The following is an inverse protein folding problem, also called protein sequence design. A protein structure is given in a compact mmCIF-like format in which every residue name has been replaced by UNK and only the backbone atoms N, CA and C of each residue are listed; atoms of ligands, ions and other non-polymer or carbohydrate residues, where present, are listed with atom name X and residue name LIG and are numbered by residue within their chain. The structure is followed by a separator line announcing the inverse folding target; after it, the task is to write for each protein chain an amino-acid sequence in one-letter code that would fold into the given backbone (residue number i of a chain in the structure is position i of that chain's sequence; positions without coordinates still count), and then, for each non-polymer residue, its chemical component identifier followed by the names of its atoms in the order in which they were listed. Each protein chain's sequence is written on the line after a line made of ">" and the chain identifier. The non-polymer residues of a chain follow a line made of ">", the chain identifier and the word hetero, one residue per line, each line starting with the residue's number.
data_IF_421088043823
#
_entry.id   IF_421088043823
#
_cell.length_a   1.000
_cell.length_b   1.000
_cell.length_c   1.000
_cell.angle_alpha   90.00
_cell.angle_beta   90.00
_cell.angle_gamma   90.00
#
_symmetry.space_group_name_H-M   'P 1'
#
loop_
_entity.id
_entity.type
_entity.pdbx_description
1 polymer ?
#
# COMPACT_ATOMS: atom_id res chain seq x y z
N UNK A 1 19.77 -11.40 1.28
CA UNK A 1 18.62 -11.05 0.19
C UNK A 1 17.78 -10.35 0.63
N UNK A 2 17.04 -9.16 0.05
CA UNK A 2 16.41 -7.86 1.01
C UNK A 2 15.13 -8.00 -0.13
N UNK A 3 13.57 -7.85 0.92
CA UNK A 3 12.48 -7.52 0.42
C UNK A 3 12.94 -5.87 0.09
N UNK A 4 12.50 -5.41 -1.33
CA UNK A 4 12.32 -4.05 -1.29
C UNK A 4 11.14 -3.35 -1.29
N UNK A 5 10.81 -2.30 -0.56
CA UNK A 5 9.14 -1.71 -0.42
C UNK A 5 9.31 -0.47 -0.72
N UNK A 6 8.81 0.27 -1.91
CA UNK A 6 8.82 1.27 -2.77
C UNK A 6 7.26 1.85 -2.55
N UNK A 7 7.13 3.24 -1.85
CA UNK A 7 6.63 4.28 -2.16
C UNK A 7 6.50 5.18 -0.87
N UNK A 8 5.65 6.24 -1.51
CA UNK A 8 5.72 7.94 -0.68
C UNK A 8 5.42 7.41 0.82
N UNK A 9 5.80 8.41 1.59
CA UNK A 9 5.25 8.56 3.08
C UNK A 9 4.57 9.74 2.79
N UNK A 10 3.58 9.97 3.67
CA UNK A 10 3.07 10.77 3.09
C UNK A 10 2.24 11.66 4.80
N UNK A 11 1.85 13.27 4.42
CA UNK A 11 1.54 13.81 5.75
C UNK A 11 0.29 13.96 5.60
N UNK A 12 -0.68 13.13 6.95
CA UNK A 12 -1.96 12.64 6.32
C UNK A 12 -2.69 13.94 7.35
N UNK A 13 -3.85 14.85 7.13
CA UNK A 13 -4.47 15.26 7.98
C UNK A 13 -6.46 15.15 8.42
N UNK A 14 -6.47 14.81 9.56
CA UNK A 14 -7.21 13.58 9.84
C UNK A 14 -8.45 14.48 10.41
N UNK A 15 -9.65 14.62 9.92
CA UNK A 15 -10.43 15.71 10.37
C UNK A 15 -11.90 14.78 11.09
N UNK A 16 -12.22 15.07 11.90
CA UNK A 16 -13.39 14.43 12.53
C UNK A 16 -13.92 15.43 13.50
N UNK A 17 -15.16 15.46 12.67
CA UNK A 17 -15.76 16.70 13.36
C UNK A 17 -15.21 17.77 13.10
N UNK A 18 -15.07 18.63 14.19
CA UNK A 18 -14.53 19.75 15.26
C UNK A 18 -12.90 19.70 14.95
N UNK A 19 -12.44 18.12 15.20
CA UNK A 19 -11.28 17.75 15.77
C UNK A 19 -9.94 17.86 14.53
N UNK A 20 -9.18 17.88 14.51
CA UNK A 20 -7.83 17.73 13.61
C UNK A 20 -6.50 16.82 14.11
N UNK A 21 -6.08 16.22 13.40
CA UNK A 21 -5.10 15.53 13.96
C UNK A 21 -3.56 15.27 12.88
N UNK A 22 -2.69 14.99 12.78
CA UNK A 22 -1.80 14.98 11.75
C UNK A 22 -1.29 13.00 12.23
N UNK A 23 -1.08 12.53 10.88
CA UNK A 23 -0.61 11.25 11.23
C UNK A 23 0.64 10.89 10.02
N UNK A 24 1.65 10.02 10.04
CA UNK A 24 1.76 10.01 8.75
C UNK A 24 1.23 8.71 8.10
N UNK A 25 1.43 8.58 7.04
CA UNK A 25 0.73 7.69 6.35
C UNK A 25 1.28 7.20 5.03
N UNK A 26 1.11 6.29 4.16
CA UNK A 26 1.55 5.79 2.86
C UNK A 26 1.72 4.33 3.36
N UNK A 27 1.14 3.61 2.01
CA UNK A 27 1.55 1.85 2.12
C UNK A 27 2.68 1.15 3.14
N UNK A 28 4.15 1.67 2.12
CA UNK A 28 4.98 1.48 2.51
C UNK A 28 5.34 1.95 4.61
N UNK A 29 4.77 2.55 5.07
CA UNK A 29 4.79 3.35 6.22
C UNK A 29 4.33 1.70 7.17
N UNK A 30 3.04 1.99 6.68
CA UNK A 30 2.17 0.65 7.54
C UNK A 30 2.87 -0.84 7.31
N UNK A 31 3.14 -1.16 6.08
CA UNK A 31 4.05 -2.48 5.58
C UNK A 31 5.42 -2.95 6.26
N UNK A 32 6.15 -1.34 6.63
CA UNK A 32 7.58 -1.56 7.37
C UNK A 32 7.23 -2.14 9.09
N UNK A 33 6.59 -1.85 9.35
CA UNK A 33 5.97 -2.56 10.88
C UNK A 33 5.69 -4.11 10.64
N UNK A 34 4.75 -4.18 9.33
CA UNK A 34 4.55 -5.71 9.54
C UNK A 34 5.98 -6.26 9.55
N UNK A 35 6.60 -5.79 8.23
CA UNK A 35 7.65 -6.72 7.58
C UNK A 35 9.02 -6.91 8.98
N UNK A 36 9.14 -5.67 9.59
CA UNK A 36 9.82 -5.83 10.72
C UNK A 36 9.95 -7.07 11.94
N UNK A 37 8.67 -7.70 11.93
CA UNK A 37 8.19 -8.71 12.37
C UNK A 37 8.39 -9.90 11.77
N UNK A 38 7.59 -10.01 10.81
CA UNK A 38 7.29 -11.38 9.77
C UNK A 38 8.09 -11.44 8.44
N UNK A 39 8.95 -10.23 8.15
CA UNK A 39 10.39 -10.63 6.92
C UNK A 39 11.74 -9.92 7.60
N UNK A 40 12.01 -9.76 8.42
CA UNK A 40 13.22 -8.79 8.67
C UNK A 40 14.14 -8.53 8.03
N UNK A 41 14.49 -9.25 6.64
CA UNK A 41 15.55 -9.01 5.36
C UNK A 41 14.68 -7.48 4.62
N UNK A 42 14.13 -6.36 4.75
CA UNK A 42 13.27 -5.50 3.91
C UNK A 42 14.65 -4.41 4.08
N UNK A 43 14.04 -3.43 2.94
CA UNK A 43 14.54 -2.36 2.73
C UNK A 43 13.26 -1.20 2.02
N UNK A 44 12.82 -0.86 3.10
CA UNK A 44 12.09 0.51 2.67
C UNK A 44 12.66 1.75 1.42
N UNK A 45 12.15 2.13 0.55
CA UNK A 45 12.58 2.99 -0.20
C UNK A 45 11.68 4.35 -0.40
N UNK A 46 11.45 5.16 0.23
CA UNK A 46 10.37 5.91 0.96
C UNK A 46 10.93 7.75 -0.42
N UNK A 47 10.30 7.97 -0.86
CA UNK A 47 9.90 9.44 -1.55
C UNK A 47 9.22 10.11 -0.49
N UNK A 48 9.84 11.55 -0.48
CA UNK A 48 9.25 12.64 0.05
C UNK A 48 10.28 13.57 0.55
N UNK A 49 9.68 14.93 0.77
CA UNK A 49 10.09 16.44 0.61
C UNK A 49 10.44 16.52 1.93
N UNK A 50 9.71 15.91 3.14
CA UNK A 50 9.78 15.96 4.48
C UNK A 50 10.96 14.97 5.30
N UNK A 51 11.77 14.81 5.30
CA UNK A 51 12.99 13.59 5.78
C UNK A 51 12.26 13.43 7.59
N UNK A 52 11.42 14.16 8.21
CA UNK A 52 10.92 14.24 9.67
C UNK A 52 9.84 12.83 9.23
N UNK A 53 9.37 12.71 8.44
CA UNK A 53 8.33 11.48 8.25
C UNK A 53 9.01 10.03 8.04
N UNK A 54 10.06 10.00 8.41
CA UNK A 54 10.54 8.98 8.28
C UNK A 54 11.23 8.59 9.74
N UNK A 55 10.66 9.19 10.86
CA UNK A 55 11.42 9.43 12.11
C UNK A 55 10.58 8.51 12.90
N UNK A 56 9.18 8.02 12.63
CA UNK A 56 8.60 6.73 13.19
C UNK A 56 8.89 5.53 11.96
N UNK A 57 8.99 5.39 11.27
CA UNK A 57 8.95 4.01 10.80
C UNK A 57 10.01 3.21 12.02
N UNK A 58 9.35 2.14 11.84
CA UNK A 58 10.22 1.08 13.01
C UNK A 58 11.40 0.69 13.08
N UNK A 59 11.83 0.76 12.18
CA UNK A 59 13.59 0.43 12.13
C UNK A 59 14.34 1.96 10.85
N UNK A 60 15.32 3.10 11.79
CA UNK A 60 15.54 3.53 10.70
C UNK A 60 16.53 3.04 9.33
N UNK A 61 17.28 1.93 10.25
CA UNK A 61 18.41 1.87 9.35
C UNK A 61 18.01 0.87 8.01
N UNK A 62 16.95 0.51 8.09
CA UNK A 62 16.51 -0.27 6.90
C UNK A 62 15.55 1.01 6.18
N UNK A 63 15.63 2.27 6.41
CA UNK A 63 14.59 3.42 5.07
C UNK A 63 16.21 4.27 4.46
N UNK A 64 15.61 3.73 3.14
CA UNK A 64 16.23 5.03 2.53
C UNK A 64 15.37 6.05 1.80
N UNK A 65 15.83 7.50 1.55
CA UNK A 65 15.25 8.12 1.60
C UNK A 65 15.57 8.88 -0.29
N UNK A 66 14.44 9.01 -1.29
CA UNK A 66 14.68 9.53 -1.80
C UNK A 66 13.99 11.27 -2.23
N UNK A 67 14.65 11.93 -1.59
CA UNK A 67 14.80 13.62 -1.46
C UNK A 67 13.64 13.91 -2.60
N UNK A 68 12.67 14.24 -2.48
CA UNK A 68 12.08 15.01 -3.77
C UNK A 68 11.38 16.98 -2.98
N UNK A 69 10.89 17.18 -3.98
CA UNK A 69 10.58 18.71 -3.84
C UNK A 69 9.84 19.01 -2.72
N UNK A 70 8.64 17.93 -2.80
CA UNK A 70 7.26 18.13 -2.32
C UNK A 70 7.31 16.70 -1.60
N UNK A 71 5.72 16.34 -0.51
CA UNK A 71 5.31 15.50 0.15
C UNK A 71 3.94 15.22 -0.59
N UNK A 72 3.86 14.17 -0.64
CA UNK A 72 2.49 13.18 -0.49
C UNK A 72 1.67 14.26 0.18
N UNK A 73 0.58 14.63 0.16
CA UNK A 73 -0.63 14.95 1.34
C UNK A 73 -2.14 14.76 1.48
N UNK A 74 -2.70 14.14 1.99
CA UNK A 74 -3.87 13.59 2.11
C UNK A 74 -4.52 14.44 3.22
N UNK A 75 -6.09 14.71 3.15
CA UNK A 75 -6.74 15.18 4.13
C UNK A 75 -7.71 14.29 4.36
N UNK A 76 -8.10 13.65 5.05
CA UNK A 76 -9.05 12.64 5.30
C UNK A 76 -10.25 13.10 6.11
N UNK A 77 -11.73 13.56 6.45
CA UNK A 77 -12.37 14.10 6.46
C UNK A 77 -13.37 13.03 6.74
N UNK A 78 -13.86 12.81 8.07
CA UNK A 78 -15.30 11.89 8.51
C UNK A 78 -16.28 12.50 8.87
N UNK A 79 -17.16 13.10 7.92
CA UNK A 79 -18.15 14.27 8.69
C UNK A 79 -19.06 13.59 9.76
N UNK A 80 -19.08 12.32 9.95
CA UNK A 80 -20.17 11.82 11.00
C UNK A 80 -19.59 11.45 12.08
N UNK A 81 -19.17 11.66 13.18
CA UNK A 81 -18.58 11.35 14.44
C UNK A 81 -18.78 9.61 14.69
N UNK A 82 -20.30 9.26 14.71
CA UNK A 82 -20.39 7.98 14.71
C UNK A 82 -20.59 6.65 13.44
N UNK A 83 -20.06 7.61 12.38
CA UNK A 83 -20.08 6.87 10.59
C UNK A 83 -18.72 6.94 10.50
N UNK A 84 -17.80 6.26 10.33
CA UNK A 84 -16.06 6.21 9.88
C UNK A 84 -16.17 6.00 8.80
N UNK A 85 -17.47 5.19 8.46
CA UNK A 85 -17.10 4.31 6.97
C UNK A 85 -17.12 5.51 5.89
N UNK A 86 -17.83 6.55 6.57
CA UNK A 86 -18.16 8.11 5.26
C UNK A 86 -16.80 8.82 5.99
N UNK A 87 -15.86 8.82 4.24
CA UNK A 87 -14.95 9.19 4.42
C UNK A 87 -14.78 10.32 3.04
N UNK A 88 -14.93 11.69 3.11
CA UNK A 88 -14.51 12.48 1.84
C UNK A 88 -12.60 12.64 2.18
N UNK A 89 -12.01 12.29 0.91
CA UNK A 89 -10.64 12.45 1.03
C UNK A 89 -10.29 13.43 -0.50
N UNK A 90 -9.69 14.78 -0.06
CA UNK A 90 -8.99 14.88 -0.96
C UNK A 90 -6.85 14.97 -0.75
N UNK A 91 -6.56 15.45 -2.18
CA UNK A 91 -4.56 15.12 -2.11
C UNK A 91 -4.62 16.47 -2.37
N UNK A 92 -3.03 16.66 -2.64
CA UNK A 92 -2.52 17.35 -3.41
C UNK A 92 -1.94 17.07 -4.57
N UNK A 93 -2.11 15.83 -4.90
CA UNK A 93 -1.39 14.87 -5.93
C UNK A 93 -0.05 15.60 -6.52
N UNK A 94 0.67 15.29 -5.81
CA UNK A 94 2.26 15.57 -5.71
C UNK A 94 3.00 14.63 -7.28
N UNK A 95 3.12 15.70 -7.85
CA UNK A 95 4.39 14.68 -9.01
C UNK A 95 5.84 14.54 -8.79
N UNK A 96 5.92 13.74 -7.73
CA UNK A 96 6.94 13.69 -7.22
C UNK A 96 7.37 11.75 -7.81
N UNK A 97 7.40 11.44 -9.31
CA UNK A 97 7.54 10.15 -9.59
C UNK A 97 8.93 10.03 -8.43
N UNK A 98 8.97 7.92 -8.47
CA UNK A 98 9.85 7.57 -8.49
C UNK A 98 10.27 7.13 -9.89
N UNK A 99 11.52 7.48 -10.24
CA UNK A 99 12.20 7.08 -11.31
C UNK A 99 13.55 6.20 -11.49
N UNK A 100 13.67 5.72 -11.99
CA UNK A 100 14.65 4.39 -12.47
C UNK A 100 16.01 4.93 -12.16
N UNK A 101 16.50 6.31 -12.21
CA UNK A 101 17.82 7.47 -11.88
C UNK A 101 17.59 6.90 -10.40
N UNK A 102 16.36 7.27 -9.55
CA UNK A 102 16.57 7.68 -8.24
C UNK A 102 16.81 6.08 -7.14
N UNK A 103 16.01 4.82 -8.27
CA UNK A 103 16.41 3.19 -7.93
C UNK A 103 17.93 3.09 -7.77
N UNK A 104 18.96 3.34 -9.31
CA UNK A 104 19.79 2.96 -9.30
C UNK A 104 20.64 2.89 -8.11
N UNK A 105 20.80 4.12 -7.21
CA UNK A 105 21.48 4.44 -6.36
C UNK A 105 21.18 4.53 -5.29
N UNK A 106 20.22 3.71 -4.92
CA UNK A 106 19.46 2.70 -3.68
C UNK A 106 19.34 1.74 -3.02
N UNK A 107 19.03 1.00 -4.55
CA UNK A 107 18.85 -0.86 -4.40
C UNK A 107 20.04 -1.18 -3.78
N UNK A 108 19.69 -1.94 -3.32
CA UNK A 108 20.59 -3.50 -2.89
C UNK A 108 21.13 -3.96 -3.87
N UNK A 109 22.43 -4.57 -3.68
CA UNK A 109 23.04 -5.51 -4.31
C UNK A 109 22.22 -7.33 -4.70
N UNK A 110 21.34 -7.48 -3.67
CA UNK A 110 20.62 -8.96 -3.63
C UNK A 110 19.11 -8.29 -3.51
N UNK A 111 18.63 -9.06 -4.16
CA UNK A 111 17.13 -8.52 -3.99
C UNK A 111 16.34 -10.13 -4.22
N UNK A 112 15.28 -9.81 -3.28
CA UNK A 112 14.63 -11.09 -2.95
C UNK A 112 13.02 -10.95 -3.99
N UNK A 113 12.28 -10.02 -4.00
CA UNK A 113 10.70 -9.35 -4.32
C UNK A 113 11.35 -7.41 -4.15
N UNK A 114 10.15 -7.09 -4.90
CA UNK A 114 9.83 -5.57 -5.17
C UNK A 114 8.20 -5.53 -4.01
N UNK A 115 7.59 -4.93 -3.70
CA UNK A 115 7.01 -4.23 -3.42
C UNK A 115 6.56 -2.42 -3.47
N UNK A 116 5.99 -2.55 -4.25
CA UNK A 116 5.49 -0.95 -5.18
C UNK A 116 3.97 -0.81 -4.41
N UNK A 117 3.98 0.02 -4.13
CA UNK A 117 3.00 1.18 -3.27
C UNK A 117 2.59 2.47 -3.61
N UNK A 118 2.34 2.87 -5.02
CA UNK A 118 1.61 3.86 -5.91
C UNK A 118 0.72 4.77 -4.85
N UNK A 119 0.43 6.17 -4.08
CA UNK A 119 -0.52 6.43 -3.80
C UNK A 119 -1.30 7.73 -5.13
N UNK A 120 -0.54 7.85 -5.97
CA UNK A 120 -1.44 8.43 -7.26
C UNK A 120 -0.82 7.63 -8.17
N UNK A 121 -1.68 7.87 -9.70
CA UNK A 121 -1.07 7.41 -11.11
C UNK A 121 0.40 7.78 -11.64
N UNK A 122 0.94 9.33 -10.69
CA UNK A 122 2.44 9.97 -11.26
C UNK A 122 3.65 8.68 -10.86
N UNK A 123 2.95 8.47 -9.22
CA UNK A 123 4.58 7.60 -8.80
C UNK A 123 5.16 6.62 -9.23
N UNK A 124 4.76 5.84 -10.16
CA UNK A 124 5.31 4.80 -11.00
C UNK A 124 5.61 4.69 -12.22
N UNK A 125 6.48 6.01 -13.14
CA UNK A 125 6.64 5.60 -14.34
C UNK A 125 6.75 4.53 -14.96
N UNK A 126 6.02 3.73 -16.25
CA UNK A 126 5.71 2.44 -16.96
C UNK A 126 7.12 2.49 -17.06
N UNK A 127 8.65 2.79 -17.07
CA UNK A 127 9.61 2.84 -17.40
C UNK A 127 10.37 2.11 -16.23
N UNK A 128 10.02 2.94 -15.04
CA UNK A 128 10.53 2.98 -13.43
C UNK A 128 9.63 1.18 -13.34
N UNK A 129 9.20 0.67 -13.44
CA UNK A 129 8.31 -1.00 -13.51
C UNK A 129 8.95 -1.77 -14.17
N UNK A 130 8.91 -1.41 -15.49
CA UNK A 130 9.35 -2.37 -16.55
C UNK A 130 11.28 -2.39 -16.34
N UNK A 131 11.60 -1.09 -15.71
CA UNK A 131 13.10 -1.49 -15.00
C UNK A 131 13.34 -2.55 -13.98
N UNK A 132 12.07 -2.29 -12.96
CA UNK A 132 12.18 -3.70 -12.25
C UNK A 132 11.90 -4.63 -12.39
N UNK A 133 11.17 -4.72 -13.66
CA UNK A 133 11.09 -6.28 -14.01
C UNK A 133 12.12 -6.75 -14.40
N UNK A 134 13.13 -6.17 -15.10
CA UNK A 134 14.55 -6.90 -15.50
C UNK A 134 15.45 -7.05 -14.43
N UNK A 135 15.08 -7.08 -12.93
CA UNK A 135 15.42 -7.95 -12.16
C UNK A 135 14.99 -9.55 -11.91
N UNK A 136 14.31 -10.33 -12.64
CA UNK A 136 13.54 -10.94 -12.86
C UNK A 136 13.14 -11.67 -11.39
N UNK A 137 13.13 -10.58 -10.47
CA UNK A 137 12.69 -11.69 -9.11
C UNK A 137 10.99 -11.07 -8.82
N UNK A 138 10.25 -12.09 -8.23
CA UNK A 138 8.50 -11.35 -7.71
C UNK A 138 8.51 -9.64 -7.39
N UNK A 139 7.43 -9.00 -8.12
CA UNK A 139 6.84 -7.82 -7.69
C UNK A 139 5.81 -8.11 -7.35
N UNK A 140 5.09 -7.41 -6.21
CA UNK A 140 4.14 -7.44 -5.96
C UNK A 140 3.92 -5.72 -5.78
N UNK A 141 2.34 -5.74 -6.29
CA UNK A 141 1.75 -4.38 -6.84
C UNK A 141 0.44 -3.59 -6.05
N UNK A 142 0.63 -2.83 -5.01
CA UNK A 142 -0.56 -2.04 -4.48
C UNK A 142 -1.38 -1.60 -5.84
N UNK A 143 -2.70 -1.65 -6.34
CA UNK A 143 -3.21 -1.09 -7.57
C UNK A 143 -4.21 0.29 -7.23
N UNK A 144 -4.44 0.81 -5.70
CA UNK A 144 -4.80 1.95 -5.41
C UNK A 144 -4.20 3.69 -6.19
N UNK A 145 -2.80 3.83 -5.97
CA UNK A 145 -2.39 4.79 -6.74
C UNK A 145 -2.70 4.64 -7.99
N UNK A 146 -2.59 3.70 -9.05
CA UNK A 146 -2.65 3.83 -10.16
C UNK A 146 -4.04 3.86 -11.01
N UNK A 147 -5.31 3.87 -9.96
CA UNK A 147 -6.30 3.63 -10.28
C UNK A 147 -6.73 5.55 -9.75
N UNK A 148 -6.08 6.30 -8.87
CA UNK A 148 -6.43 7.88 -8.02
C UNK A 148 -5.94 8.47 -9.16
N UNK A 149 -7.01 9.57 -9.76
CA UNK A 149 -7.57 10.77 -10.74
C UNK A 149 -7.33 12.07 -10.32
N UNK A 150 -6.91 13.24 -9.61
CA UNK A 150 -7.37 14.02 -9.61
C UNK A 150 -8.65 14.64 -10.14
N UNK A 151 -9.59 14.92 -9.46
CA UNK A 151 -11.42 15.77 -10.19
C UNK A 151 -11.30 16.90 -9.59
N UNK A 152 -12.00 17.31 -8.70
CA UNK A 152 -12.33 18.67 -8.29
C UNK A 152 -11.73 19.21 -7.60
N UNK A 153 -10.98 20.34 -7.58
CA UNK A 153 -10.47 21.50 -7.29
C UNK A 153 -10.96 22.21 -5.95
N UNK A 154 -9.78 21.48 -4.93
CA UNK A 154 -10.93 22.33 -3.22
C UNK A 154 -9.70 22.89 -2.60
N UNK A 155 -9.29 24.37 -2.53
CA UNK A 155 -8.29 24.86 -1.66
C UNK A 155 -7.10 23.84 -2.04
N UNK A 156 -6.91 24.06 -3.24
CA UNK A 156 -5.38 23.97 -3.72
C UNK A 156 -5.02 22.23 -4.06
N UNK A 157 -5.94 21.37 -3.31
CA UNK A 157 -6.25 20.52 -3.47
C UNK A 157 -6.84 20.15 -4.41
N UNK A 158 -7.14 18.49 -4.67
CA UNK A 158 -8.52 17.86 -5.62
C UNK A 158 -9.27 16.49 -5.00
N UNK A 159 -10.37 16.51 -5.01
CA UNK A 159 -10.97 14.93 -4.73
C UNK A 159 -10.58 13.71 -5.72
N UNK A 160 -10.13 12.76 -4.96
CA UNK A 160 -10.28 11.48 -6.26
C UNK A 160 -11.10 11.05 -6.12
N UNK A 161 -11.09 10.64 -7.70
CA UNK A 161 -12.04 9.76 -8.40
C UNK A 161 -11.43 8.76 -8.87
N UNK A 162 -11.69 7.58 -8.78
CA UNK A 162 -10.97 5.76 -9.25
C UNK A 162 -11.12 6.19 -10.90
N UNK A 163 -10.28 5.84 -11.45
CA UNK A 163 -10.26 5.50 -13.00
C UNK A 163 -9.67 4.33 -13.83
N UNK A 164 -9.90 3.60 -13.68
CA UNK A 164 -9.65 2.33 -14.66
C UNK A 164 -9.08 2.70 -16.10
N UNK A 165 -7.81 2.13 -16.00
CA UNK A 165 -7.54 2.31 -17.99
C UNK A 165 -6.79 0.73 -17.97
N UNK A 166 -6.84 0.89 -19.53
CA UNK A 166 -6.13 -0.70 -20.13
C UNK A 166 -5.08 -0.85 -20.57
N UNK A 167 -4.08 0.74 -20.23
CA UNK A 167 -2.61 0.72 -20.03
C UNK A 167 -2.27 0.16 -18.61
N UNK A 168 -3.15 -0.13 -17.72
CA UNK A 168 -2.54 -1.10 -16.68
C UNK A 168 -2.18 -2.00 -16.73
N UNK A 169 -2.96 -2.73 -18.05
CA UNK A 169 -2.69 -4.33 -18.29
C UNK A 169 -1.38 -4.62 -18.53
N UNK A 170 -0.36 -3.42 -18.85
CA UNK A 170 1.14 -3.20 -19.70
C UNK A 170 1.75 -3.36 -18.61
N UNK A 171 1.45 -2.20 -17.88
CA UNK A 171 2.31 -2.37 -16.22
C UNK A 171 2.23 -3.50 -15.23
N UNK A 172 1.10 -3.96 -15.03
CA UNK A 172 1.03 -5.08 -14.49
C UNK A 172 1.45 -6.42 -15.01
N UNK A 173 1.84 -6.92 -16.58
CA UNK A 173 1.72 -7.86 -16.86
C UNK A 173 3.34 -8.43 -16.36
N UNK A 174 3.03 -10.08 -16.22
CA UNK A 174 4.09 -10.52 -15.68
C UNK A 174 4.46 -10.33 -14.33
N UNK A 175 3.60 -9.62 -13.28
CA UNK A 175 4.13 -9.27 -11.58
C UNK A 175 3.23 -10.67 -11.11
N UNK A 176 4.09 -11.01 -9.82
CA UNK A 176 3.74 -11.63 -8.88
C UNK A 176 2.14 -12.04 -8.58
N UNK A 177 1.91 -10.99 -8.03
CA UNK A 177 0.67 -10.42 -7.69
C UNK A 177 0.50 -8.60 -7.55
N UNK A 178 -1.10 -8.39 -7.44
CA UNK A 178 -1.70 -7.41 -7.70
C UNK A 178 -2.44 -7.33 -6.45
N UNK A 179 -2.47 -5.99 -5.74
CA UNK A 179 -4.03 -5.87 -4.70
C UNK A 179 -4.59 -5.17 -4.77
N UNK A 180 -5.80 -5.00 -4.27
CA UNK A 180 -6.84 -4.52 -4.62
C UNK A 180 -8.17 -4.42 -3.59
N UNK A 181 -8.63 -3.02 -3.05
CA UNK A 181 -9.94 -3.48 -2.75
C UNK A 181 -11.48 -3.54 -3.55
N UNK A 182 -12.39 -4.19 -2.81
CA UNK A 182 -13.00 -4.26 -3.78
C UNK A 182 -14.36 -3.58 -4.75
N UNK A 183 -14.11 -2.50 -4.12
CA UNK A 183 -14.40 -0.89 -4.90
C UNK A 183 -13.49 -0.18 -6.49
N UNK A 184 -12.18 -0.84 -6.11
CA UNK A 184 -11.23 -0.77 -6.66
C UNK A 184 -11.63 -1.80 -7.78
N UNK A 185 -11.60 -2.67 -7.16
CA UNK A 185 -12.25 -4.46 -8.37
C UNK A 185 -12.97 -3.88 -9.36
N UNK A 186 -14.26 -3.55 -8.57
CA UNK A 186 -15.37 -3.23 -9.30
C UNK A 186 -15.39 -2.27 -10.87
N UNK A 187 -14.35 -1.59 -10.30
CA UNK A 187 -14.29 -0.51 -11.55
C UNK A 187 -12.70 -0.92 -12.89
N UNK A 188 -12.49 -2.28 -12.80
CA UNK A 188 -11.67 -2.93 -13.60
C UNK A 188 -12.36 -4.31 -13.99
N UNK A 189 -11.34 -4.52 -14.94
CA UNK A 189 -11.67 -6.06 -15.53
C UNK A 189 -10.36 -6.50 -14.77
N UNK A 190 -10.72 -8.16 -14.18
CA UNK A 190 -9.58 -8.83 -13.77
C UNK A 190 -9.16 -9.86 -14.54
N UNK A 191 -9.20 -9.04 -15.51
CA UNK A 191 -8.34 -9.81 -17.11
C UNK A 191 -6.94 -9.27 -16.43
N UNK A 192 -6.28 -9.90 -16.24
CA UNK A 192 -4.96 -9.62 -16.12
C UNK A 192 -3.55 -10.88 -16.10
N UNK A 193 -2.30 -10.65 -16.85
CA UNK A 193 -1.34 -11.75 -17.05
C UNK A 193 -0.44 -11.64 -15.72
N UNK A 194 -1.04 -12.07 -14.38
CA UNK A 194 -0.04 -12.40 -13.02
C UNK A 194 -0.57 -13.47 -12.31
N UNK A 195 0.42 -13.83 -11.69
CA UNK A 195 -0.05 -15.13 -11.03
C UNK A 195 -1.35 -14.78 -10.22
N UNK A 196 -1.28 -13.79 -9.23
CA UNK A 196 -2.55 -13.73 -7.80
C UNK A 196 -3.24 -12.30 -8.25
N UNK A 197 -4.56 -11.94 -8.13
CA UNK A 197 -5.08 -11.13 -7.70
C UNK A 197 -5.83 -11.51 -6.40
N UNK A 198 -5.20 -10.32 -5.45
CA UNK A 198 -5.78 -10.41 -4.23
C UNK A 198 -6.72 -9.15 -4.08
N UNK A 199 -7.99 -9.75 -3.79
CA UNK A 199 -9.35 -8.58 -3.45
C UNK A 199 -9.39 -8.72 -2.24
N UNK A 200 -9.35 -7.67 -1.04
CA UNK A 200 -9.73 -7.11 0.24
C UNK A 200 -11.26 -6.96 0.16
N UNK A 201 -12.13 -7.02 1.14
CA UNK A 201 -13.20 -6.42 0.62
C UNK A 201 -13.59 -6.75 2.70
N UNK A 202 -12.66 -5.61 3.31
CA UNK A 202 -12.98 -5.02 4.97
C UNK A 202 -13.37 -6.16 6.04
N UNK A 203 -14.20 -6.23 6.50
CA UNK A 203 -15.10 -7.20 7.23
C UNK A 203 -16.04 -8.61 6.76
N UNK A 204 -15.79 -8.52 5.28
CA UNK A 204 -16.50 -9.85 4.23
C UNK A 204 -15.22 -10.24 4.33
N UNK A 205 -14.26 -10.40 4.65
CA UNK A 205 -12.84 -10.99 3.97
C UNK A 205 -11.80 -10.87 2.96
N UNK A 206 -11.67 -11.59 1.89
CA UNK A 206 -11.03 -11.24 0.56
C UNK A 206 -10.88 -12.75 -0.09
N UNK A 207 -10.98 -12.63 -1.23
CA UNK A 207 -10.61 -13.55 -2.19
C UNK A 207 -9.21 -13.46 -2.98
N UNK A 208 -8.85 -14.59 -3.33
CA UNK A 208 -7.84 -14.84 -4.38
C UNK A 208 -7.63 -15.14 -5.32
N UNK A 209 -7.60 -14.68 -6.35
CA UNK A 209 -7.73 -15.06 -8.19
C UNK A 209 -6.18 -15.99 -8.79
N UNK A 210 -6.16 -17.24 -8.95
CA UNK A 210 -5.06 -17.55 -9.24
C UNK A 210 -5.29 -18.73 -9.81
N UNK A 211 -4.94 -20.02 -9.62
CA UNK A 211 -6.07 -21.55 -10.65
C UNK A 211 -7.01 -21.41 -9.84
N UNK A 212 -7.58 -20.45 -10.03
CA UNK A 212 -9.18 -20.44 -9.78
C UNK A 212 -9.47 -19.70 -8.53
N UNK A 213 -10.43 -19.40 -7.99
CA UNK A 213 -10.74 -18.61 -7.14
C UNK A 213 -10.93 -19.09 -5.41
N UNK A 214 -9.70 -18.71 -4.29
CA UNK A 214 -9.68 -19.13 -3.02
C UNK A 214 -10.61 -17.88 -2.30
N UNK A 215 -11.46 -18.28 -1.69
CA UNK A 215 -12.14 -17.32 -0.65
C UNK A 215 -11.03 -17.21 0.81
N UNK A 216 -11.31 -16.36 1.10
CA UNK A 216 -10.21 -16.12 2.90
C UNK A 216 -11.63 -15.47 3.66
N UNK A 217 -11.88 -15.94 5.00
CA UNK A 217 -13.00 -15.57 6.06
C UNK A 217 -12.18 -14.41 6.60
N UNK A 218 -13.21 -13.50 7.30
CA UNK A 218 -12.76 -12.56 7.90
C UNK A 218 -12.39 -12.73 9.10
N UNK A 219 -11.35 -12.43 9.81
CA UNK A 219 -11.00 -12.93 11.12
C UNK A 219 -11.95 -11.51 12.23
N UNK A 220 -13.03 -11.66 12.75
CA UNK A 220 -13.79 -11.01 13.13
C UNK A 220 -13.49 -10.42 14.97
N UNK A 221 -13.13 -8.69 14.67
CA UNK A 221 -13.05 -8.27 15.80
C UNK A 221 -13.77 -7.40 16.57
N UNK A 222 -14.22 -7.51 17.75
CA UNK A 222 -15.11 -6.88 18.35
C UNK A 222 -14.92 -5.41 18.72
N UNK A 223 -13.46 -5.46 19.05
CA UNK A 223 -12.94 -3.71 19.58
C UNK A 223 -11.89 -3.27 18.13
N UNK A 224 -13.14 -2.55 17.60
CA UNK A 224 -12.03 -2.01 16.00
C UNK A 224 -12.04 -0.38 16.85
N UNK A 225 -11.03 0.32 16.71
CA UNK A 225 -10.06 1.23 16.89
C UNK A 225 -9.88 2.06 15.94
N UNK A 226 -9.21 1.44 14.87
CA UNK A 226 -8.75 1.89 13.39
C UNK A 226 -8.23 1.26 12.52
N UNK A 227 -8.98 1.37 11.11
CA UNK A 227 -9.13 0.50 10.39
C UNK A 227 -7.80 1.35 9.41
N UNK A 228 -7.61 2.03 9.55
CA UNK A 228 -6.37 2.86 8.72
C UNK A 228 -4.84 2.29 8.19
N UNK A 229 -5.02 2.15 7.02
CA UNK A 229 -3.92 1.29 7.00
C UNK A 229 -3.82 -0.66 7.01
N UNK A 230 -5.03 -0.87 6.89
CA UNK A 230 -5.44 -2.26 7.43
C UNK A 230 -5.04 -2.95 5.88
N UNK A 231 -5.64 -2.48 5.21
CA UNK A 231 -5.06 -3.03 3.57
C UNK A 231 -3.58 -2.83 3.40
N UNK A 232 -2.84 -2.07 3.97
CA UNK A 232 -1.45 -2.35 3.44
C UNK A 232 -1.03 -3.41 4.49
N UNK A 233 -1.38 -3.56 5.53
CA UNK A 233 -1.31 -4.15 6.80
C UNK A 233 -1.50 -5.58 6.25
N UNK A 234 -2.75 -6.25 5.78
CA UNK A 234 -2.95 -7.40 4.73
C UNK A 234 -2.12 -7.89 3.92
N UNK A 235 -1.95 -6.78 3.04
CA UNK A 235 -0.92 -7.07 2.11
C UNK A 235 0.54 -7.15 2.49
N UNK A 236 1.28 -6.94 3.28
CA UNK A 236 2.59 -7.17 4.17
C UNK A 236 2.76 -8.73 4.61
N UNK A 237 1.59 -8.58 5.35
CA UNK A 237 1.80 -10.01 5.93
C UNK A 237 1.39 -11.41 4.58
N UNK A 238 0.14 -10.91 4.11
CA UNK A 238 0.32 -12.10 3.09
C UNK A 238 1.63 -12.08 1.86
N UNK A 239 2.24 -11.08 1.43
CA UNK A 239 3.66 -10.94 1.37
C UNK A 239 4.70 -11.74 2.02
N UNK A 240 4.91 -11.80 3.11
CA UNK A 240 5.91 -11.87 4.46
C UNK A 240 5.58 -13.67 4.20
N UNK A 241 4.47 -14.16 3.88
CA UNK A 241 3.96 -15.53 4.06
C UNK A 241 3.64 -16.14 2.47
N UNK A 242 3.88 -15.40 1.22
CA UNK A 242 4.40 -16.24 0.02
C UNK A 242 5.50 -16.05 -0.18
N UNK A 243 6.61 -15.01 0.37
CA UNK A 243 8.25 -14.99 0.24
C UNK A 243 8.49 -16.62 1.16
N UNK A 244 8.06 -16.96 2.05
CA UNK A 244 8.34 -18.60 3.23
C UNK A 244 7.87 -19.50 2.22
N UNK A 245 7.44 -19.46 0.78
CA UNK A 245 6.76 -20.21 0.01
C UNK A 245 5.38 -20.69 0.32
N UNK A 246 4.55 -20.11 1.46
CA UNK A 246 3.47 -20.82 1.60
C UNK A 246 2.22 -20.47 0.63
N UNK A 247 1.03 -21.19 0.88
CA UNK A 247 0.05 -21.39 -0.30
C UNK A 247 -0.52 -19.98 -0.35
N UNK A 248 -1.31 -19.27 -1.47
CA UNK A 248 -2.37 -18.44 -1.19
C UNK A 248 -2.98 -18.17 -0.36
N UNK A 249 -4.21 -19.69 -0.22
CA UNK A 249 -5.39 -19.82 0.89
C UNK A 249 -4.03 -19.34 2.41
N UNK A 250 -3.35 -20.16 2.62
CA UNK A 250 -2.49 -20.12 4.37
C UNK A 250 -1.82 -18.76 3.78
N UNK A 251 -1.31 -17.85 3.07
CA UNK A 251 -0.86 -16.62 3.23
C UNK A 251 -2.59 -15.34 2.83
N UNK A 252 -2.87 -15.95 2.90
CA UNK A 252 -4.46 -14.99 2.98
C UNK A 252 -5.27 -15.51 4.21
N UNK A 253 -5.04 -16.54 4.59
CA UNK A 253 -5.67 -16.70 6.18
C UNK A 253 -4.64 -16.26 7.19
N UNK A 254 -3.61 -16.37 7.80
CA UNK A 254 -2.57 -15.13 7.96
C UNK A 254 -2.74 -13.96 8.08
N UNK A 255 -2.93 -13.51 6.59
CA UNK A 255 -2.98 -11.86 6.37
C UNK A 255 -4.72 -11.42 6.80
N UNK A 256 -5.19 -12.30 7.53
CA UNK A 256 -6.90 -12.18 7.90
C UNK A 256 -6.24 -12.34 8.99
N UNK A 257 -5.84 -12.80 9.63
CA UNK A 257 -5.29 -12.75 11.29
C UNK A 257 -4.50 -11.54 11.45
N UNK A 258 -3.56 -10.92 11.23
CA UNK A 258 -2.22 -10.10 11.18
C UNK A 258 -3.05 -8.43 10.95
N UNK A 259 -4.20 -8.48 10.20
CA UNK A 259 -4.73 -7.62 9.55
C UNK A 259 -6.31 -6.84 11.20
N UNK A 260 -6.68 -8.14 10.82
CA UNK A 260 -7.47 -8.34 12.55
C UNK A 260 -7.10 -7.85 13.84
N UNK A 261 -5.98 -8.37 14.18
CA UNK A 261 -5.01 -7.78 15.19
C UNK A 261 -4.84 -6.46 14.84
N UNK A 262 -4.44 -5.85 13.78
CA UNK A 262 -4.32 -4.25 13.74
C UNK A 262 -5.07 -3.63 14.15
N UNK A 263 -6.52 -4.00 13.71
CA UNK A 263 -7.32 -2.58 13.93
C UNK A 263 -7.77 -2.50 15.25
N UNK A 264 -7.23 -2.96 15.76
CA UNK A 264 -7.48 -2.65 17.66
C UNK A 264 -6.64 -2.09 18.08
N UNK A 265 -5.71 -1.54 17.48
CA UNK A 265 -4.89 -0.28 18.20
C UNK A 265 -4.91 1.06 17.15
N UNK A 266 -4.75 2.29 17.35
CA UNK A 266 -4.61 3.33 16.81
C UNK A 266 -2.76 2.85 15.93
N UNK A 267 -3.06 3.64 15.09
CA UNK A 267 -1.37 3.68 13.56
C UNK A 267 -1.44 2.51 13.62
N UNK A 268 -0.13 1.84 13.01
CA UNK A 268 0.41 0.72 11.97
C UNK A 268 0.25 -0.43 13.32
N UNK A 269 0.46 -1.44 12.56
CA UNK A 269 0.67 -3.12 13.90
C UNK A 269 1.96 -2.58 14.91
N UNK A 270 1.14 -3.36 15.60
CA UNK A 270 2.15 -3.61 17.00
C UNK A 270 1.75 -4.87 17.26
N UNK A 271 3.20 -5.80 17.42
CA UNK A 271 3.59 -6.96 18.15
C UNK A 271 2.43 -7.53 19.34
N UNK A 272 1.91 -8.71 19.31
CA UNK A 272 1.59 -9.17 20.38
C UNK A 272 2.60 -9.08 21.39
N UNK A 273 2.00 -8.42 22.54
CA UNK A 273 3.19 -8.62 23.79
C UNK A 273 2.70 -10.01 24.53
#
# INVERSE_FOLDING_TARGET
>A
MTLVVIGPATKDLIVIGDESSQKIGGATYYQSFVFEEFYKDYLAIVNCGDDSLICDFPNLDKVNVISKDNTHYFINKYPFKDNLDIREQVSNFAQIPILKSDLESVLPDKIDAFVLNPLNRYDFPKETVEYLKTFNVPIFISVQGFLRVPDGEVNENYTIRLDGNDELKDIFRGVQAIFLDEEEANIMCLDFDVDEIVVTNASHGSRIIADGEIKIDAVMCDDVVDTTGCGDTYMAAYISQRLLLKSPKNSGDFASEIASHKIRYDGPYKMKK
#
